data_IF_546476104076
#
_entry.id   IF_546476104076
#
_cell.length_a   1.000
_cell.length_b   1.000
_cell.length_c   1.000
_cell.angle_alpha   90.00
_cell.angle_beta   90.00
_cell.angle_gamma   90.00
#
_symmetry.space_group_name_H-M   'P 1'
#
loop_
_entity.id
_entity.type
_entity.pdbx_description
1 polymer ?
#
# COMPACT_ATOMS: atom_id res chain seq x y z
N UNK A 1 13.99 11.22 8.15
CA UNK A 1 14.59 9.67 8.31
C UNK A 1 13.77 8.79 7.07
N UNK A 2 14.63 8.34 6.35
CA UNK A 2 14.30 7.34 4.93
C UNK A 2 14.06 5.98 6.06
N UNK A 3 12.62 5.79 4.99
CA UNK A 3 12.23 4.45 5.45
C UNK A 3 12.96 3.24 4.79
N UNK A 4 13.25 2.15 5.05
CA UNK A 4 13.34 1.49 3.98
C UNK A 4 12.40 0.33 3.54
N UNK A 5 11.82 0.93 2.90
CA UNK A 5 10.89 0.66 2.19
C UNK A 5 10.89 -0.12 0.74
N UNK A 6 10.24 -1.61 0.23
CA UNK A 6 10.78 -2.33 -0.61
C UNK A 6 9.59 -2.58 -1.16
N UNK A 7 9.38 -1.57 -1.89
CA UNK A 7 7.80 -2.03 -3.25
C UNK A 7 8.45 -3.10 -4.24
N UNK A 8 7.28 -3.55 -4.67
CA UNK A 8 7.44 -4.77 -5.79
C UNK A 8 6.63 -4.05 -7.00
N UNK A 9 6.11 -2.92 -7.20
CA UNK A 9 4.76 -2.56 -7.63
C UNK A 9 5.25 -0.70 -8.21
N UNK A 10 4.22 -0.48 -9.04
CA UNK A 10 4.13 1.38 -9.22
C UNK A 10 3.26 1.54 -7.90
N UNK A 11 3.52 2.78 -7.48
CA UNK A 11 2.33 3.62 -6.60
C UNK A 11 1.09 4.02 -7.00
N UNK A 12 0.45 3.96 -6.11
CA UNK A 12 -0.78 5.30 -6.24
C UNK A 12 -0.71 6.45 -5.87
N UNK A 13 -1.10 7.39 -6.34
CA UNK A 13 -0.99 9.14 -5.26
C UNK A 13 -2.50 9.55 -5.66
N UNK A 14 -2.93 9.61 -4.51
CA UNK A 14 -3.94 10.07 -4.17
C UNK A 14 -4.23 11.93 -3.74
N UNK A 15 -4.25 12.45 -5.22
CA UNK A 15 -3.65 13.74 -5.08
C UNK A 15 -4.68 14.95 -3.87
N UNK A 16 -5.63 14.81 -4.11
CA UNK A 16 -7.17 15.55 -3.20
C UNK A 16 -6.34 15.25 -1.61
N UNK A 17 -6.03 14.13 -1.56
CA UNK A 17 -5.75 13.83 0.06
C UNK A 17 -4.45 13.95 0.43
N UNK A 18 -3.19 14.26 -1.12
CA UNK A 18 -1.81 14.22 -0.48
C UNK A 18 -1.35 12.45 -0.15
N UNK A 19 -1.75 11.80 -0.43
CA UNK A 19 -1.28 10.36 -0.08
C UNK A 19 -0.85 9.73 -1.19
N UNK A 20 0.24 8.76 -0.97
CA UNK A 20 1.09 8.11 -1.64
C UNK A 20 0.88 6.45 -0.92
N UNK A 21 -0.02 5.44 -1.54
CA UNK A 21 -0.02 4.40 -1.65
C UNK A 21 1.03 3.57 -2.68
N UNK A 22 1.31 2.54 -1.47
CA UNK A 22 2.79 1.78 -2.50
C UNK A 22 3.01 0.31 -1.02
N UNK A 23 3.07 -0.94 -2.04
CA UNK A 23 3.35 -2.16 -1.06
C UNK A 23 4.54 -1.83 -0.41
N UNK A 24 4.92 -2.94 0.31
CA UNK A 24 5.72 -3.15 0.75
C UNK A 24 5.97 -4.81 1.63
N UNK A 25 6.42 -5.68 0.84
CA UNK A 25 6.99 -7.08 0.61
C UNK A 25 8.74 -7.04 1.80
N UNK A 26 8.48 -7.65 3.00
CA UNK A 26 9.63 -8.00 3.95
C UNK A 26 9.24 -9.01 4.24
N UNK A 27 10.09 -9.85 4.80
CA UNK A 27 10.21 -11.55 5.78
C UNK A 27 8.96 -12.41 5.38
N UNK A 28 8.63 -12.08 4.22
CA UNK A 28 7.31 -13.23 3.29
C UNK A 28 5.76 -12.74 4.27
N UNK A 29 6.03 -11.20 4.62
CA UNK A 29 4.80 -10.20 4.62
C UNK A 29 4.58 -9.03 3.71
N UNK A 30 3.30 -9.36 3.26
CA UNK A 30 3.09 -8.16 2.56
C UNK A 30 2.17 -7.58 3.07
N UNK A 31 2.79 -6.11 2.94
CA UNK A 31 1.80 -4.77 3.82
C UNK A 31 1.64 -4.07 2.21
N UNK A 32 0.60 -3.24 2.55
CA UNK A 32 0.09 -2.11 1.79
C UNK A 32 0.41 -0.84 2.86
N UNK A 33 0.88 0.23 2.48
CA UNK A 33 1.73 1.23 3.36
C UNK A 33 1.01 2.66 2.35
N UNK A 34 0.34 3.58 3.01
CA UNK A 34 -0.34 4.95 3.05
C UNK A 34 0.73 5.78 3.18
N UNK A 35 1.20 6.94 2.56
CA UNK A 35 2.47 7.59 3.05
C UNK A 35 1.60 9.25 2.70
N UNK A 36 2.17 10.53 3.62
CA UNK A 36 1.37 11.40 3.54
C UNK A 36 2.84 12.15 2.50
N UNK A 37 2.41 12.53 1.28
CA UNK A 37 3.41 13.00 0.43
C UNK A 37 4.66 14.27 0.85
N UNK A 38 3.99 15.31 1.58
CA UNK A 38 4.71 16.25 2.41
C UNK A 38 5.81 16.19 3.19
N UNK A 39 5.25 15.56 4.31
CA UNK A 39 5.71 14.70 5.42
C UNK A 39 7.18 13.80 5.32
N UNK A 40 6.93 12.69 4.42
CA UNK A 40 7.04 11.41 4.24
C UNK A 40 6.77 10.48 4.84
N UNK A 41 5.74 10.44 5.98
CA UNK A 41 5.55 10.09 7.17
C UNK A 41 4.71 8.88 6.51
N UNK A 42 4.62 8.00 7.28
CA UNK A 42 3.80 6.42 7.30
C UNK A 42 2.48 6.24 7.84
N UNK A 43 1.65 7.44 7.55
CA UNK A 43 0.07 7.42 8.21
C UNK A 43 -0.82 5.77 8.40
N UNK A 44 -0.38 5.15 7.42
CA UNK A 44 -0.96 3.72 7.59
C UNK A 44 -0.40 2.43 7.25
N UNK A 45 -0.19 1.31 7.91
CA UNK A 45 0.24 0.36 7.66
C UNK A 45 -0.38 -0.90 7.69
N UNK A 46 -0.45 -1.32 6.45
CA UNK A 46 -1.88 -2.66 6.66
C UNK A 46 -0.93 -4.44 5.90
N UNK A 47 -1.24 -5.12 6.77
CA UNK A 47 -0.75 -6.70 6.72
C UNK A 47 -2.01 -6.86 6.22
N UNK A 48 -1.71 -7.27 4.90
CA UNK A 48 -2.58 -7.47 3.69
C UNK A 48 -3.24 -9.41 3.82
N UNK A 49 -2.27 -10.02 4.77
CA UNK A 49 -1.98 -11.67 5.04
C UNK A 49 -1.49 -12.72 4.13
N UNK A 50 -0.75 -11.79 3.17
CA UNK A 50 -0.17 -12.83 1.93
C UNK A 50 1.33 -13.00 2.31
N UNK A 51 1.58 -14.35 2.39
CA UNK A 51 3.20 -14.82 2.36
C UNK A 51 3.71 -14.36 1.24
N UNK A 52 3.33 -13.73 0.04
CA UNK A 52 4.14 -13.60 -0.95
C UNK A 52 3.76 -12.07 -1.65
N UNK A 53 4.49 -11.51 -2.15
CA UNK A 53 4.56 -10.43 -2.94
C UNK A 53 3.45 -10.09 -4.10
N UNK A 54 2.69 -9.63 -3.96
CA UNK A 54 1.78 -9.11 -4.93
C UNK A 54 2.34 -8.53 -6.56
N UNK A 55 1.88 -9.52 -7.47
CA UNK A 55 2.59 -8.92 -8.88
C UNK A 55 1.32 -8.21 -9.35
N UNK A 56 0.09 -7.82 -9.16
CA UNK A 56 -0.86 -7.07 -9.80
C UNK A 56 -0.67 -5.69 -9.19
N UNK A 57 -1.46 -4.92 -10.00
CA UNK A 57 -1.05 -3.31 -10.33
C UNK A 57 -2.44 -3.34 -8.67
N UNK A 58 -2.37 -2.43 -7.79
CA UNK A 58 -2.79 -1.75 -7.20
C UNK A 58 -4.23 -1.13 -7.75
N UNK A 59 -5.43 -1.43 -7.11
CA UNK A 59 -6.76 -1.10 -7.88
C UNK A 59 -7.22 0.09 -7.16
N UNK A 60 -7.44 1.61 -7.32
CA UNK A 60 -7.86 2.81 -6.67
C UNK A 60 -9.29 2.14 -6.70
N UNK A 61 -9.65 2.51 -5.25
CA UNK A 61 -11.22 2.22 -5.23
C UNK A 61 -12.01 4.13 -5.35
N UNK A 62 -12.66 4.39 -4.63
CA UNK A 62 -13.69 5.58 -5.14
C UNK A 62 -13.59 6.47 -3.56
N UNK A 63 -13.16 5.80 -2.78
CA UNK A 63 -13.51 6.96 -1.32
C UNK A 63 -12.57 6.72 -0.70
N UNK A 64 -10.96 6.78 -0.86
CA UNK A 64 -9.95 6.87 0.21
C UNK A 64 -9.46 5.24 0.84
N UNK A 65 -9.55 4.38 -0.57
CA UNK A 65 -9.49 3.32 -0.56
C UNK A 65 -8.99 2.15 -1.73
N UNK A 66 -8.33 1.11 -1.39
CA UNK A 66 -7.41 0.52 -2.39
C UNK A 66 -7.94 -0.99 -2.05
N UNK A 67 -8.32 -1.39 -3.45
CA UNK A 67 -8.73 -3.34 -3.33
C UNK A 67 -7.43 -3.90 -3.63
N UNK A 68 -6.70 -4.13 -2.76
CA UNK A 68 -5.89 -5.30 -2.52
C UNK A 68 -6.02 -6.68 -3.10
N UNK A 69 -5.41 -7.17 -4.16
CA UNK A 69 -5.35 -8.48 -4.64
C UNK A 69 -4.22 -9.16 -4.91
N UNK A 70 -3.89 -10.02 -4.00
CA UNK A 70 -2.26 -10.83 -4.24
C UNK A 70 -2.83 -12.44 -4.99
N UNK A 71 -1.68 -13.42 -4.98
CA UNK A 71 -2.45 -14.72 -5.14
C UNK A 71 -3.23 -15.09 -4.82
N UNK A 72 -2.82 -15.08 -3.38
CA UNK A 72 -3.40 -16.01 -2.37
C UNK A 72 -4.46 -15.38 -1.43
N UNK A 73 -4.70 -13.88 -1.52
CA UNK A 73 -5.35 -13.18 -0.79
C UNK A 73 -5.70 -11.75 -1.01
N UNK A 74 -6.80 -11.30 -0.51
CA UNK A 74 -7.32 -10.37 -1.15
C UNK A 74 -7.98 -9.62 0.16
N UNK A 75 -7.57 -8.12 -0.02
CA UNK A 75 -7.64 -7.11 1.27
C UNK A 75 -8.88 -5.94 0.53
N UNK A 76 -9.35 -4.76 0.96
CA UNK A 76 -9.76 -4.06 1.22
C UNK A 76 -9.00 -2.56 2.14
N UNK A 77 -8.39 -1.86 1.98
CA UNK A 77 -7.49 -0.76 2.52
C UNK A 77 -8.33 0.34 3.13
N UNK A 78 -8.69 1.10 3.80
CA UNK A 78 -9.15 2.14 3.66
C UNK A 78 -8.78 2.91 4.77
N UNK A 79 -8.69 4.53 5.01
CA UNK A 79 -8.02 5.44 5.64
C UNK A 79 -9.15 7.02 5.76
N UNK A 80 -8.77 7.20 6.49
CA UNK A 80 -9.70 8.50 6.72
C UNK A 80 -8.69 9.77 5.84
#
# INVERSE_FOLDING_TARGET
MRHDIRPTMQPLVYEETNHLVINHFDGASDHLLVIDIDSGDIVCDVDIGSPLANGMFLTPGQNNDVLYCSTVSYARIVWD
#
